data_IF_882581468788
#
_entry.id   IF_882581468788
#
_cell.length_a   1.000
_cell.length_b   1.000
_cell.length_c   1.000
_cell.angle_alpha   90.00
_cell.angle_beta   90.00
_cell.angle_gamma   90.00
#
_symmetry.space_group_name_H-M   'P 1'
#
loop_
_entity.id
_entity.type
_entity.pdbx_description
1 polymer ?
#
# COMPACT_ATOMS: atom_id res chain seq x y z
N UNK A 1 29.03 27.29 57.94
CA UNK A 1 28.74 25.85 58.89
C UNK A 1 27.46 25.64 57.52
N UNK A 2 27.68 24.27 56.79
CA UNK A 2 27.20 23.78 55.68
C UNK A 2 25.80 23.61 55.95
N UNK A 3 25.16 24.07 54.98
CA UNK A 3 23.51 23.64 54.07
C UNK A 3 23.55 22.73 53.13
N UNK A 4 23.66 21.23 53.81
CA UNK A 4 23.51 19.75 52.48
C UNK A 4 22.36 20.18 51.80
N UNK A 5 22.06 20.11 50.64
CA UNK A 5 21.34 19.85 49.78
C UNK A 5 21.06 18.15 49.87
N UNK A 6 20.18 17.78 49.58
CA UNK A 6 19.62 16.51 49.30
C UNK A 6 20.61 16.03 47.73
N UNK A 7 21.42 14.84 48.09
CA UNK A 7 21.82 14.03 46.77
C UNK A 7 20.45 13.68 46.32
N UNK A 8 20.03 14.30 44.92
CA UNK A 8 19.49 13.42 44.05
C UNK A 8 20.24 12.17 43.28
N UNK A 9 19.96 10.95 43.48
CA UNK A 9 19.94 9.59 43.32
C UNK A 9 20.12 9.70 41.48
N UNK A 10 21.70 10.08 41.05
CA UNK A 10 21.07 9.86 39.82
C UNK A 10 22.15 8.65 39.82
N UNK A 11 20.91 7.46 39.00
CA UNK A 11 21.16 5.91 38.80
C UNK A 11 21.82 5.94 37.29
N UNK A 12 23.04 5.92 37.59
CA UNK A 12 23.50 5.41 36.41
C UNK A 12 23.15 4.46 35.67
N UNK A 13 22.56 4.59 34.45
CA UNK A 13 21.32 3.48 33.83
C UNK A 13 22.52 3.66 32.74
N UNK A 14 23.74 2.80 32.67
CA UNK A 14 24.49 2.25 31.51
C UNK A 14 23.62 1.83 30.81
N UNK A 15 23.69 2.32 29.76
CA UNK A 15 23.04 1.38 28.29
C UNK A 15 23.79 0.11 27.32
N UNK A 16 22.97 -1.36 28.62
CA UNK A 16 23.25 -2.18 28.26
C UNK A 16 22.69 -3.05 26.75
N UNK A 17 22.94 -2.96 25.55
CA UNK A 17 22.74 -3.22 24.08
C UNK A 17 21.46 -4.65 24.59
N UNK A 18 19.94 -4.24 24.03
CA UNK A 18 19.15 -4.63 24.18
C UNK A 18 19.40 -7.02 23.54
N UNK A 19 18.83 -7.88 24.27
CA UNK A 19 19.80 -9.01 24.10
C UNK A 19 18.45 -9.15 23.04
N UNK A 20 18.90 -10.13 21.45
CA UNK A 20 17.86 -10.53 20.59
C UNK A 20 18.32 -11.22 20.22
N UNK A 21 17.88 -12.48 19.69
CA UNK A 21 17.90 -13.55 19.15
C UNK A 21 17.32 -14.23 17.83
N UNK A 22 17.85 -15.11 17.51
CA UNK A 22 16.65 -16.05 16.10
C UNK A 22 16.48 -17.25 16.89
N UNK A 23 14.98 -17.87 16.87
CA UNK A 23 14.38 -18.63 17.13
C UNK A 23 14.15 -19.15 16.14
N UNK A 24 13.34 -21.06 16.17
CA UNK A 24 13.04 -21.52 15.25
C UNK A 24 11.58 -21.62 15.52
N UNK A 25 10.46 -20.92 16.28
CA UNK A 25 9.43 -21.35 16.94
C UNK A 25 9.00 -20.04 17.25
N UNK A 26 7.76 -19.36 17.47
CA UNK A 26 7.55 -18.37 18.36
C UNK A 26 7.02 -18.86 19.91
N UNK A 27 6.95 -20.20 19.99
CA UNK A 27 6.70 -20.89 21.52
C UNK A 27 8.24 -20.71 22.03
N UNK A 28 8.83 -20.76 21.37
CA UNK A 28 10.65 -20.77 22.56
C UNK A 28 10.82 -19.49 23.07
N UNK A 29 9.84 -18.05 22.58
CA UNK A 29 10.50 -17.21 22.74
C UNK A 29 9.94 -16.88 24.19
N UNK A 30 8.77 -17.96 25.02
CA UNK A 30 8.13 -18.04 26.52
C UNK A 30 9.55 -18.12 27.69
N UNK A 31 10.42 -18.77 26.95
CA UNK A 31 11.21 -19.88 27.69
C UNK A 31 12.83 -19.03 27.84
N UNK A 32 12.72 -17.93 26.86
CA UNK A 32 14.01 -17.04 26.62
C UNK A 32 13.97 -15.63 27.62
N UNK A 33 15.15 -15.22 27.23
CA UNK A 33 15.40 -14.26 27.83
C UNK A 33 16.07 -12.67 27.27
N UNK A 34 15.81 -13.12 26.43
CA UNK A 34 16.00 -12.22 24.84
C UNK A 34 14.80 -11.24 25.40
N UNK A 35 14.86 -10.08 24.86
CA UNK A 35 13.93 -8.90 24.79
C UNK A 35 13.20 -8.50 23.23
N UNK A 36 14.10 -9.05 22.41
CA UNK A 36 13.70 -9.39 21.05
C UNK A 36 13.50 -10.32 20.36
N UNK A 37 12.73 -10.50 19.06
CA UNK A 37 13.05 -12.49 18.47
C UNK A 37 13.18 -11.95 16.98
N UNK A 38 13.36 -13.20 15.85
CA UNK A 38 13.62 -13.16 15.25
C UNK A 38 13.28 -14.60 14.21
N UNK A 39 11.88 -14.97 14.16
CA UNK A 39 11.42 -16.20 14.00
C UNK A 39 11.31 -16.35 12.23
N UNK A 40 12.06 -17.17 11.76
CA UNK A 40 11.94 -17.54 10.10
C UNK A 40 10.47 -17.89 9.65
N UNK A 41 9.57 -17.69 8.92
CA UNK A 41 8.40 -18.22 8.64
C UNK A 41 8.51 -19.47 7.83
N UNK A 42 7.62 -20.11 8.38
CA UNK A 42 7.66 -21.77 7.69
C UNK A 42 6.86 -21.21 6.64
N UNK A 43 6.50 -20.41 5.50
CA UNK A 43 5.43 -20.25 4.76
C UNK A 43 6.38 -20.25 3.47
N UNK A 44 6.19 -20.76 2.76
CA UNK A 44 6.63 -21.24 1.49
C UNK A 44 6.65 -19.96 0.77
N UNK A 45 6.65 -19.34 0.75
CA UNK A 45 6.49 -17.53 -0.05
C UNK A 45 7.92 -17.23 -0.69
N UNK A 46 7.97 -17.16 -2.44
CA UNK A 46 9.60 -16.98 -2.38
C UNK A 46 9.45 -15.78 -3.27
N UNK A 47 9.93 -14.66 -2.37
CA UNK A 47 10.12 -13.70 -3.86
C UNK A 47 11.56 -13.51 -4.53
N UNK A 48 11.29 -14.29 -5.78
CA UNK A 48 12.22 -14.08 -6.76
C UNK A 48 13.71 -15.06 -6.33
N UNK A 49 13.20 -15.71 -6.16
CA UNK A 49 14.09 -17.41 -5.40
C UNK A 49 14.61 -16.68 -3.51
N UNK A 50 13.82 -15.72 -3.30
CA UNK A 50 14.12 -15.40 -1.62
C UNK A 50 13.10 -15.72 -0.64
N UNK A 51 13.41 -16.30 0.39
CA UNK A 51 12.78 -16.96 0.99
C UNK A 51 12.94 -15.51 2.86
N UNK A 52 12.48 -14.93 2.69
CA UNK A 52 13.32 -14.02 3.55
C UNK A 52 12.23 -13.45 4.73
N UNK A 53 11.35 -14.00 4.71
CA UNK A 53 9.87 -13.47 5.50
C UNK A 53 9.93 -14.21 6.72
N UNK A 54 9.68 -13.69 7.69
CA UNK A 54 9.93 -13.82 9.24
C UNK A 54 8.70 -13.07 10.18
N UNK A 55 9.28 -13.53 11.28
CA UNK A 55 8.15 -12.92 12.17
C UNK A 55 8.92 -12.11 13.51
N UNK A 56 9.08 -10.45 13.58
CA UNK A 56 10.03 -10.19 14.90
C UNK A 56 8.77 -9.95 16.12
N UNK A 57 9.61 -10.10 16.99
CA UNK A 57 8.55 -10.25 18.56
C UNK A 57 9.51 -9.29 19.33
N UNK A 58 8.85 -8.60 20.04
CA UNK A 58 9.03 -7.88 21.43
C UNK A 58 8.60 -8.19 22.38
N UNK A 59 9.37 -8.03 23.48
CA UNK A 59 8.71 -8.22 25.12
C UNK A 59 8.43 -6.62 25.70
N UNK A 60 6.98 -6.88 25.96
CA UNK A 60 6.94 -5.06 26.34
C UNK A 60 7.03 -5.20 27.83
N UNK A 61 6.67 -4.38 28.66
CA UNK A 61 6.97 -4.21 29.94
C UNK A 61 6.32 -5.07 31.20
N UNK A 62 5.32 -5.39 30.54
CA UNK A 62 4.48 -6.37 31.38
C UNK A 62 5.07 -8.11 30.97
N UNK A 63 6.13 -8.02 29.88
CA UNK A 63 6.41 -9.37 29.52
C UNK A 63 6.08 -9.78 28.90
N UNK A 64 4.96 -9.41 27.93
CA UNK A 64 4.03 -10.01 26.84
C UNK A 64 5.06 -10.36 25.80
N UNK A 65 5.03 -10.92 25.05
CA UNK A 65 5.13 -10.93 23.31
C UNK A 65 4.84 -10.46 22.17
N UNK A 66 4.81 -9.48 21.64
CA UNK A 66 4.14 -9.13 20.50
C UNK A 66 4.55 -9.09 19.68
N UNK A 67 3.90 -9.87 18.21
CA UNK A 67 4.49 -10.40 16.92
C UNK A 67 4.29 -9.32 15.85
N UNK A 68 5.44 -8.85 15.17
CA UNK A 68 4.66 -8.14 13.69
C UNK A 68 5.83 -9.02 12.24
N UNK A 69 5.24 -8.92 11.67
CA UNK A 69 5.36 -9.39 10.09
C UNK A 69 6.46 -7.99 10.21
N UNK A 70 7.95 -9.47 9.15
CA UNK A 70 8.80 -8.68 8.92
C UNK A 70 9.39 -9.91 7.77
N UNK A 71 10.96 -9.10 7.30
CA UNK A 71 11.57 -9.51 6.55
C UNK A 71 12.55 -9.41 7.20
N UNK A 72 14.18 -10.68 6.70
CA UNK A 72 15.45 -10.90 7.23
C UNK A 72 15.80 -11.10 6.55
N UNK A 73 17.17 -10.52 5.90
CA UNK A 73 18.22 -11.11 4.79
C UNK A 73 19.48 -11.18 5.76
N UNK A 74 20.33 -12.65 5.39
CA UNK A 74 20.91 -12.97 6.15
C UNK A 74 21.93 -12.91 4.49
N UNK A 75 23.46 -12.33 4.45
CA UNK A 75 24.75 -12.25 3.40
C UNK A 75 24.94 -13.60 2.90
N UNK A 76 24.49 -13.79 1.93
CA UNK A 76 24.89 -14.74 1.10
C UNK A 76 23.83 -15.84 1.48
N UNK A 77 22.99 -15.49 1.63
CA UNK A 77 21.49 -17.02 2.07
C UNK A 77 20.12 -16.55 1.27
N UNK A 78 20.05 -17.14 0.88
CA UNK A 78 18.23 -16.98 -0.13
C UNK A 78 17.11 -17.58 0.53
N UNK A 79 17.56 -18.63 1.80
CA UNK A 79 16.52 -19.08 2.47
C UNK A 79 16.93 -19.07 4.31
N UNK A 80 16.22 -18.20 4.42
CA UNK A 80 16.28 -17.69 5.93
C UNK A 80 16.01 -18.75 7.09
N UNK A 81 15.27 -19.50 6.59
CA UNK A 81 14.67 -20.55 7.35
C UNK A 81 15.78 -21.73 7.60
N UNK A 82 16.08 -22.04 6.74
CA UNK A 82 17.51 -23.00 6.38
C UNK A 82 18.98 -22.36 6.58
N UNK A 83 18.81 -20.86 6.53
CA UNK A 83 20.30 -20.43 7.37
C UNK A 83 19.88 -20.48 8.96
N UNK A 84 19.06 -20.34 9.46
CA UNK A 84 18.43 -20.30 10.97
C UNK A 84 18.48 -21.87 11.29
N UNK A 85 18.22 -22.71 10.62
CA UNK A 85 18.28 -24.03 11.03
C UNK A 85 19.15 -24.71 10.96
N UNK A 86 20.43 -24.36 10.11
CA UNK A 86 22.07 -24.90 9.73
C UNK A 86 22.53 -24.75 11.19
N UNK A 87 22.38 -23.36 11.59
CA UNK A 87 23.24 -22.44 13.11
C UNK A 87 22.64 -23.42 14.40
N UNK A 88 21.25 -23.95 14.43
CA UNK A 88 20.81 -24.53 15.27
C UNK A 88 21.00 -25.58 15.21
N UNK A 89 21.16 -26.08 16.66
CA UNK A 89 20.97 -27.90 17.17
C UNK A 89 20.28 -28.14 17.96
N UNK A 90 20.17 -29.52 18.57
CA UNK A 90 18.99 -30.32 18.71
C UNK A 90 19.26 -29.68 20.71
N UNK A 91 20.25 -29.40 20.87
CA UNK A 91 20.97 -28.40 22.13
C UNK A 91 20.82 -27.07 22.18
N UNK A 92 20.61 -26.31 21.25
CA UNK A 92 21.01 -24.92 21.26
C UNK A 92 19.45 -24.20 20.30
N UNK A 93 18.64 -24.03 21.37
CA UNK A 93 17.41 -23.80 20.14
C UNK A 93 17.09 -22.22 20.73
N UNK A 94 17.82 -21.31 20.57
CA UNK A 94 18.28 -20.00 20.50
C UNK A 94 19.38 -19.59 19.92
N UNK A 95 19.70 -18.67 19.03
CA UNK A 95 20.86 -17.98 18.58
C UNK A 95 21.03 -16.57 18.58
N UNK A 96 22.11 -15.83 19.70
CA UNK A 96 21.52 -14.69 19.77
C UNK A 96 22.59 -13.72 18.51
N UNK A 97 22.03 -12.42 18.35
CA UNK A 97 22.60 -12.27 17.14
C UNK A 97 24.02 -11.90 17.03
N UNK A 98 24.58 -11.36 18.56
CA UNK A 98 26.37 -11.36 18.90
C UNK A 98 27.13 -12.62 17.97
N UNK A 99 26.45 -13.99 18.29
CA UNK A 99 27.12 -14.90 17.83
C UNK A 99 26.97 -15.31 16.42
N UNK A 100 26.19 -14.42 15.50
CA UNK A 100 25.76 -14.47 14.13
C UNK A 100 26.98 -14.15 13.45
N UNK A 101 27.47 -15.09 12.84
CA UNK A 101 29.02 -14.74 11.47
C UNK A 101 28.51 -14.00 10.77
N UNK A 102 27.22 -14.14 10.00
CA UNK A 102 27.07 -13.58 8.85
C UNK A 102 26.09 -12.40 8.83
N UNK A 103 26.17 -11.41 8.31
CA UNK A 103 25.97 -10.10 8.73
C UNK A 103 24.19 -9.88 8.17
N UNK A 104 23.14 -9.68 8.73
CA UNK A 104 21.96 -9.92 8.61
C UNK A 104 20.88 -8.25 8.51
N UNK A 105 20.67 -8.03 7.82
CA UNK A 105 19.19 -6.91 7.94
C UNK A 105 17.70 -7.39 7.63
N UNK A 106 17.44 -6.54 8.75
CA UNK A 106 15.71 -6.62 8.94
C UNK A 106 14.84 -5.28 8.81
N UNK A 107 13.64 -5.70 8.17
CA UNK A 107 12.51 -4.54 7.77
C UNK A 107 11.53 -4.75 8.01
N UNK A 108 10.12 -4.11 9.34
CA UNK A 108 8.88 -4.57 9.10
C UNK A 108 8.56 -4.31 8.01
N UNK A 109 7.18 -5.23 7.13
CA UNK A 109 6.57 -5.14 6.52
C UNK A 109 5.69 -3.78 6.11
N UNK A 110 5.84 -3.33 7.20
CA UNK A 110 4.46 -1.55 6.96
C UNK A 110 5.26 -0.53 8.25
N UNK A 111 4.35 0.66 7.97
CA UNK A 111 5.15 1.59 8.89
C UNK A 111 4.35 1.79 10.20
N UNK A 112 3.02 0.92 10.53
CA UNK A 112 2.22 1.49 11.29
C UNK A 112 2.60 0.08 12.61
N UNK A 113 3.62 -1.19 11.79
CA UNK A 113 4.42 -1.77 13.00
C UNK A 113 5.09 -1.21 13.61
N UNK A 114 6.31 -0.14 13.57
CA UNK A 114 7.08 1.06 13.82
C UNK A 114 6.57 1.70 14.84
N UNK A 115 4.98 2.15 14.58
CA UNK A 115 4.29 3.02 15.57
C UNK A 115 3.21 2.08 16.50
N UNK A 116 2.90 0.66 16.49
CA UNK A 116 2.68 -0.28 17.59
C UNK A 116 4.12 -0.40 18.50
N UNK A 117 5.51 -0.56 18.01
CA UNK A 117 6.60 -0.57 19.18
C UNK A 117 6.20 0.47 19.83
N UNK A 118 6.54 1.87 19.14
CA UNK A 118 6.53 3.32 19.81
C UNK A 118 5.46 3.11 21.30
N UNK A 119 4.49 2.59 20.88
CA UNK A 119 3.30 2.63 21.90
C UNK A 119 3.40 1.86 23.01
N UNK A 120 4.01 0.76 22.65
CA UNK A 120 4.56 -0.58 23.70
C UNK A 120 5.78 -0.27 24.41
N UNK A 121 6.49 0.47 24.01
CA UNK A 121 8.09 0.46 24.73
C UNK A 121 8.24 2.06 24.90
N UNK A 122 7.30 2.57 24.12
CA UNK A 122 8.15 4.46 24.47
C UNK A 122 9.61 4.39 22.61
N UNK A 123 9.92 5.43 22.45
CA UNK A 123 10.69 5.65 21.21
C UNK A 123 11.85 5.32 21.61
N UNK A 124 12.53 5.66 22.61
CA UNK A 124 13.26 5.42 22.98
C UNK A 124 14.40 3.70 23.16
N UNK A 125 13.37 3.27 23.98
CA UNK A 125 13.42 1.61 23.50
C UNK A 125 13.14 0.81 22.33
N UNK A 126 12.18 1.17 21.61
CA UNK A 126 11.86 1.00 20.69
C UNK A 126 13.10 0.78 19.37
N UNK A 127 13.19 2.01 19.29
CA UNK A 127 14.84 2.53 18.84
C UNK A 127 16.07 1.56 18.85
N UNK A 128 15.98 1.40 20.59
CA UNK A 128 17.19 0.38 20.78
C UNK A 128 17.08 -1.06 20.46
N UNK A 129 15.94 -1.34 20.28
CA UNK A 129 15.53 -2.82 20.01
C UNK A 129 15.78 -2.79 18.50
N UNK A 130 14.75 -2.06 18.01
CA UNK A 130 15.14 -2.47 16.47
C UNK A 130 16.82 -2.18 15.63
N UNK A 131 17.66 -1.64 16.35
CA UNK A 131 18.80 -1.20 16.36
C UNK A 131 19.52 -2.37 16.46
N UNK A 132 19.31 -3.17 17.48
CA UNK A 132 19.81 -4.22 17.42
C UNK A 132 19.17 -5.46 16.84
N UNK A 133 18.17 -5.26 16.40
CA UNK A 133 17.99 -6.12 14.85
C UNK A 133 18.05 -6.18 13.42
N UNK A 134 19.01 -4.78 13.66
CA UNK A 134 19.47 -4.61 12.46
C UNK A 134 18.44 -4.04 11.19
N UNK A 135 17.40 -3.40 11.85
CA UNK A 135 16.78 -2.73 10.94
C UNK A 135 17.13 -1.91 10.01
N UNK A 136 17.04 -1.74 8.84
CA UNK A 136 17.15 -1.01 7.88
C UNK A 136 16.31 0.75 7.75
N UNK A 137 15.27 0.34 8.83
CA UNK A 137 14.48 1.47 7.91
C UNK A 137 14.80 2.68 8.87
N UNK A 138 15.62 2.64 10.53
CA UNK A 138 15.99 2.77 11.44
C UNK A 138 17.71 3.20 11.31
N UNK A 139 18.20 2.87 10.51
CA UNK A 139 19.96 2.63 10.02
C UNK A 139 19.99 4.12 9.60
N UNK A 140 20.68 4.82 9.59
CA UNK A 140 20.81 6.18 8.68
C UNK A 140 21.57 5.61 7.53
N UNK A 141 20.92 6.04 6.15
CA UNK A 141 21.41 5.96 4.91
C UNK A 141 22.88 6.76 4.81
N UNK A 142 23.69 6.47 5.28
CA UNK A 142 25.22 6.92 5.61
C UNK A 142 25.79 6.62 6.79
N UNK A 143 25.76 6.12 7.65
CA UNK A 143 26.23 4.96 8.59
C UNK A 143 26.87 4.36 8.18
N UNK A 144 28.24 4.33 7.85
CA UNK A 144 28.80 3.35 7.33
C UNK A 144 28.68 1.61 7.79
N UNK A 145 28.01 0.93 7.15
CA UNK A 145 27.55 0.11 8.04
C UNK A 145 28.74 -0.90 7.36
N UNK A 146 30.00 -1.32 8.01
CA UNK A 146 30.78 -1.85 8.06
C UNK A 146 30.90 -3.76 7.66
N UNK A 147 29.96 -4.24 8.43
CA UNK A 147 30.01 -5.46 8.20
C UNK A 147 28.92 -5.81 6.78
N UNK A 148 28.10 -5.11 6.37
CA UNK A 148 27.48 -4.87 4.73
C UNK A 148 27.14 -4.03 4.25
N UNK A 149 28.35 -3.79 3.41
CA UNK A 149 28.31 -2.48 2.40
C UNK A 149 27.40 -2.53 1.41
N UNK A 150 27.15 -3.44 0.60
CA UNK A 150 26.38 -3.27 -1.02
C UNK A 150 25.50 -3.82 -0.62
N UNK A 151 24.86 -4.28 0.92
CA UNK A 151 23.57 -4.77 0.71
C UNK A 151 22.40 -4.21 0.02
N UNK A 152 22.55 -2.46 -0.24
CA UNK A 152 21.38 -1.61 -1.14
C UNK A 152 21.69 -1.67 -2.64
N UNK A 153 22.63 -2.41 -2.95
CA UNK A 153 22.88 -2.47 -4.35
C UNK A 153 22.44 -4.00 -4.57
N UNK A 154 22.73 -5.23 -3.83
CA UNK A 154 22.02 -6.37 -4.11
C UNK A 154 20.65 -6.54 -4.34
N UNK A 155 20.79 -7.60 -5.34
CA UNK A 155 18.91 -8.08 -5.56
C UNK A 155 18.20 -8.44 -4.39
N UNK A 156 18.45 -9.01 -3.65
CA UNK A 156 17.46 -9.36 -1.90
C UNK A 156 17.30 -8.08 -1.93
N UNK A 157 17.52 -7.18 -1.50
CA UNK A 157 16.99 -5.79 -1.53
C UNK A 157 15.92 -5.05 -2.07
N UNK A 158 16.51 -5.30 -3.43
CA UNK A 158 15.14 -4.86 -4.40
C UNK A 158 14.27 -5.87 -4.57
N UNK A 159 14.41 -7.10 -4.99
CA UNK A 159 13.18 -7.87 -5.21
C UNK A 159 12.41 -8.18 -4.29
N UNK A 160 13.47 -8.65 -2.86
CA UNK A 160 12.53 -8.94 -1.64
C UNK A 160 12.32 -8.18 -0.50
N UNK A 161 13.58 -7.37 -0.52
CA UNK A 161 13.03 -7.00 1.03
C UNK A 161 11.83 -5.29 1.11
N UNK A 162 12.32 -5.13 -0.15
CA UNK A 162 11.42 -3.65 -0.58
C UNK A 162 10.37 -3.66 -1.39
N UNK A 163 10.05 -4.87 -2.44
CA UNK A 163 9.48 -5.37 -3.33
C UNK A 163 7.82 -5.43 -3.47
N UNK A 164 7.13 -5.01 -2.12
CA UNK A 164 5.51 -4.51 -1.62
C UNK A 164 5.82 -2.97 -1.40
N UNK A 165 4.75 -2.55 -1.98
CA UNK A 165 4.46 -1.03 -1.90
C UNK A 165 5.01 -0.37 -0.02
N UNK A 166 4.51 -1.02 0.90
CA UNK A 166 4.15 -1.39 2.27
C UNK A 166 5.63 -1.17 2.60
N UNK A 167 6.53 -2.15 1.94
CA UNK A 167 7.79 -2.62 2.78
C UNK A 167 8.37 -1.34 2.01
N UNK A 168 8.53 -0.74 0.99
CA UNK A 168 9.26 0.17 0.32
C UNK A 168 8.81 1.84 1.74
N UNK A 169 7.34 1.79 2.14
CA UNK A 169 7.14 2.73 2.63
C UNK A 169 8.14 2.61 4.28
N UNK A 170 7.74 1.20 4.84
CA UNK A 170 8.42 1.18 6.08
C UNK A 170 9.96 1.17 5.90
N UNK A 171 10.67 0.88 5.03
CA UNK A 171 11.90 1.25 4.83
C UNK A 171 12.14 2.82 4.59
N UNK A 172 11.42 3.75 3.89
CA UNK A 172 10.86 4.90 3.69
C UNK A 172 10.44 6.08 4.63
N UNK A 173 10.22 5.31 5.78
CA UNK A 173 9.01 6.17 6.87
C UNK A 173 9.63 5.79 8.24
N UNK A 174 9.44 4.49 8.05
CA UNK A 174 9.62 3.72 9.78
C UNK A 174 10.48 4.73 11.00
N UNK A 175 11.53 5.01 10.55
CA UNK A 175 12.04 6.03 11.35
C UNK A 175 10.97 7.14 12.07
N UNK A 176 10.59 7.85 11.01
CA UNK A 176 9.67 9.51 10.84
C UNK A 176 8.52 8.34 11.89
N UNK A 177 7.95 7.56 11.85
CA UNK A 177 6.54 6.90 12.38
C UNK A 177 7.16 6.76 14.01
N UNK A 178 8.42 5.81 13.90
CA UNK A 178 9.06 5.54 15.18
C UNK A 178 9.36 7.08 15.74
N UNK A 179 9.39 7.57 15.46
CA UNK A 179 9.97 9.30 15.96
C UNK A 179 8.52 9.59 16.39
N UNK A 180 7.07 9.49 16.16
CA UNK A 180 6.01 9.75 16.23
C UNK A 180 5.91 10.92 15.75
N UNK A 181 6.75 11.20 14.36
CA UNK A 181 6.52 12.35 13.32
C UNK A 181 5.59 11.55 12.79
N UNK A 182 4.19 11.36 12.86
CA UNK A 182 2.95 11.12 12.30
C UNK A 182 2.73 12.21 11.23
N UNK A 183 3.08 11.55 10.37
CA UNK A 183 2.02 12.06 8.92
C UNK A 183 1.08 11.46 9.36
N UNK A 184 -0.24 12.61 9.91
CA UNK A 184 -1.48 12.32 10.03
C UNK A 184 -1.91 11.58 8.53
N UNK A 185 -2.95 10.62 9.63
CA UNK A 185 -3.37 9.38 8.74
C UNK A 185 -3.50 10.10 7.19
N UNK A 186 -2.93 10.13 6.13
CA UNK A 186 -2.69 10.81 4.95
C UNK A 186 -3.26 10.23 4.30
N UNK A 187 -5.05 10.82 4.35
CA UNK A 187 -5.68 10.57 3.65
C UNK A 187 -5.86 11.37 2.29
N UNK A 188 -5.56 10.32 1.29
CA UNK A 188 -5.26 10.57 -0.14
C UNK A 188 -5.67 11.99 -0.41
N UNK A 189 -7.49 12.07 0.26
CA UNK A 189 -7.51 13.50 0.48
C UNK A 189 -7.03 14.94 0.25
N UNK A 190 -5.68 14.64 -0.09
CA UNK A 190 -4.66 16.15 0.14
C UNK A 190 -4.97 16.88 -1.17
N UNK A 191 -5.42 18.30 -1.21
CA UNK A 191 -5.72 19.17 -1.80
C UNK A 191 -4.38 19.44 -3.02
N UNK A 192 -4.63 19.16 -3.96
CA UNK A 192 -3.43 19.65 -5.33
C UNK A 192 -3.50 20.57 -6.20
N UNK A 193 -2.96 21.50 -6.81
CA UNK A 193 -3.10 22.03 -7.70
C UNK A 193 -1.45 21.97 -9.16
N UNK A 194 -2.46 21.40 -10.45
CA UNK A 194 -1.18 21.24 -11.13
C UNK A 194 -1.39 21.79 -12.36
N UNK A 195 -0.36 22.01 -12.98
CA UNK A 195 -0.49 23.22 -14.34
C UNK A 195 0.27 22.78 -15.38
N UNK A 196 0.19 22.45 -16.20
CA UNK A 196 0.59 21.57 -17.58
C UNK A 196 1.34 22.28 -18.51
N UNK A 197 2.36 22.18 -18.38
CA UNK A 197 3.28 22.49 -19.47
C UNK A 197 3.57 21.95 -21.15
N UNK A 198 3.64 22.41 -21.61
CA UNK A 198 4.44 22.07 -23.22
C UNK A 198 3.09 22.85 -24.06
N UNK A 199 2.87 22.73 -25.55
CA UNK A 199 2.40 22.89 -26.70
C UNK A 199 0.62 22.58 -26.36
N UNK A 200 0.05 23.75 -26.85
CA UNK A 200 -1.32 23.72 -25.75
C UNK A 200 -2.02 24.66 -24.95
N UNK A 201 -3.49 25.23 -24.83
CA UNK A 201 -3.70 26.33 -23.72
C UNK A 201 -2.79 25.79 -22.40
N UNK A 202 -2.60 26.93 -21.46
CA UNK A 202 -1.87 26.68 -20.12
C UNK A 202 -2.59 25.99 -19.62
N UNK A 203 -3.11 24.93 -18.70
CA UNK A 203 -4.23 24.56 -17.85
C UNK A 203 -3.99 23.86 -16.44
N UNK A 204 -4.55 24.86 -15.65
CA UNK A 204 -4.25 24.37 -14.45
C UNK A 204 -5.72 23.55 -13.74
N UNK A 205 -5.49 22.81 -12.91
CA UNK A 205 -6.23 21.73 -12.52
C UNK A 205 -6.17 22.00 -10.85
N UNK A 206 -7.08 22.46 -10.41
CA UNK A 206 -7.44 22.92 -8.64
C UNK A 206 -7.86 21.61 -8.73
N UNK A 207 -7.28 20.37 -7.91
CA UNK A 207 -8.25 19.08 -7.43
C UNK A 207 -8.31 19.49 -5.66
N UNK A 208 -9.53 19.53 -5.72
CA UNK A 208 -10.29 20.10 -4.21
C UNK A 208 -10.81 18.67 -3.56
N UNK A 209 -10.16 17.90 -2.41
CA UNK A 209 -10.83 16.58 -1.98
C UNK A 209 -11.39 16.94 -1.15
N UNK A 210 -12.22 18.10 -0.86
CA UNK A 210 -12.98 18.48 0.70
C UNK A 210 -13.80 16.78 0.58
N UNK A 211 -14.39 16.88 2.20
CA UNK A 211 -15.22 16.03 2.84
C UNK A 211 -16.48 16.50 2.91
N UNK A 212 -16.68 18.01 2.30
CA UNK A 212 -18.07 18.13 1.98
C UNK A 212 -18.71 17.86 0.71
N UNK A 213 -18.44 17.48 -0.15
CA UNK A 213 -18.71 17.29 -1.56
C UNK A 213 -19.69 16.17 -1.43
N UNK A 214 -20.77 15.20 -2.42
CA UNK A 214 -21.44 14.40 -1.95
C UNK A 214 -20.62 13.11 -2.59
N UNK A 215 -19.39 13.16 -3.36
CA UNK A 215 -18.44 12.13 -3.54
C UNK A 215 -17.34 12.03 -2.39
N UNK A 216 -17.74 12.31 -1.28
CA UNK A 216 -16.78 12.44 -0.15
C UNK A 216 -15.36 13.08 -0.11
N UNK A 217 -15.36 14.19 -1.08
CA UNK A 217 -13.58 14.51 -2.01
C UNK A 217 -13.12 13.01 -2.13
N UNK A 218 -13.37 12.47 -3.31
CA UNK A 218 -12.49 11.31 -3.94
C UNK A 218 -12.54 11.63 -5.45
N UNK A 219 -13.50 12.14 -5.88
CA UNK A 219 -13.93 12.05 -7.26
C UNK A 219 -13.71 13.36 -7.94
N UNK A 220 -12.48 13.60 -8.93
CA UNK A 220 -12.48 14.74 -9.60
C UNK A 220 -12.92 14.29 -11.04
N UNK A 221 -13.91 15.31 -11.80
CA UNK A 221 -14.20 14.77 -13.08
C UNK A 221 -13.52 16.19 -14.19
N UNK A 222 -13.27 16.05 -15.23
CA UNK A 222 -12.72 16.28 -16.14
C UNK A 222 -14.15 17.10 -17.82
N UNK A 223 -14.73 17.86 -17.55
CA UNK A 223 -15.65 17.70 -18.59
C UNK A 223 -14.99 19.01 -19.52
N UNK A 224 -15.37 18.66 -21.08
CA UNK A 224 -15.19 19.42 -21.81
C UNK A 224 -15.69 19.03 -23.05
N UNK A 225 -16.04 19.87 -24.39
CA UNK A 225 -15.87 19.34 -25.53
C UNK A 225 -14.94 18.40 -26.29
N UNK A 226 -15.60 17.65 -27.30
CA UNK A 226 -14.76 16.97 -28.09
C UNK A 226 -13.69 17.27 -28.68
N UNK A 227 -12.31 16.79 -28.56
CA UNK A 227 -11.53 17.34 -29.05
C UNK A 227 -10.56 18.32 -28.09
N UNK A 228 -11.08 18.97 -26.84
CA UNK A 228 -10.47 19.74 -25.76
C UNK A 228 -9.28 19.52 -25.10
N UNK A 229 -8.52 18.39 -25.53
CA UNK A 229 -7.35 17.73 -25.06
C UNK A 229 -7.64 16.74 -23.55
N UNK A 230 -8.71 16.74 -23.26
CA UNK A 230 -9.11 15.59 -21.94
C UNK A 230 -8.13 14.65 -21.84
N UNK A 231 -8.01 13.72 -22.75
CA UNK A 231 -7.36 12.54 -22.55
C UNK A 231 -6.13 12.74 -22.69
N UNK A 232 -5.14 13.43 -23.24
CA UNK A 232 -4.05 14.32 -23.21
C UNK A 232 -3.45 14.60 -21.60
N UNK A 233 -4.61 15.69 -20.83
CA UNK A 233 -4.32 16.40 -20.04
C UNK A 233 -4.47 15.17 -18.84
N UNK A 234 -4.73 13.93 -18.80
CA UNK A 234 -4.82 12.74 -17.90
C UNK A 234 -4.08 12.20 -18.09
N UNK A 235 -3.62 11.76 -19.42
CA UNK A 235 -1.99 11.03 -19.58
C UNK A 235 -0.86 12.30 -18.94
N UNK A 236 -1.20 12.87 -19.13
CA UNK A 236 0.26 14.14 -18.79
C UNK A 236 -0.05 13.96 -17.20
N UNK A 237 -1.08 13.97 -16.49
CA UNK A 237 -1.62 14.07 -15.24
C UNK A 237 -0.73 12.53 -14.86
N UNK A 238 -1.38 11.47 -14.95
CA UNK A 238 -0.96 10.39 -14.55
C UNK A 238 0.42 10.45 -14.95
N UNK A 239 1.59 10.74 -15.51
CA UNK A 239 3.16 10.18 -15.60
C UNK A 239 3.16 11.27 -15.06
N UNK A 240 3.18 12.56 -14.92
CA UNK A 240 3.58 13.40 -13.46
C UNK A 240 3.47 13.21 -12.42
N UNK A 241 2.32 12.73 -11.55
CA UNK A 241 2.01 12.28 -10.58
C UNK A 241 3.11 10.98 -10.05
N UNK A 242 3.24 9.89 -10.91
CA UNK A 242 4.35 9.01 -11.09
C UNK A 242 5.65 9.14 -11.02
N UNK A 243 5.67 10.14 -11.75
CA UNK A 243 7.39 10.07 -11.66
C UNK A 243 7.76 11.71 -11.38
N UNK A 244 8.83 11.84 -10.43
CA UNK A 244 9.00 13.05 -9.61
C UNK A 244 9.61 14.08 -10.73
N UNK A 245 10.47 13.47 -11.22
CA UNK A 245 11.67 14.20 -12.11
C UNK A 245 10.76 14.79 -13.14
N UNK A 246 9.22 14.57 -13.80
CA UNK A 246 8.71 14.67 -14.58
C UNK A 246 8.77 15.96 -15.15
N UNK A 247 9.28 16.69 -16.11
CA UNK A 247 8.99 18.16 -16.49
C UNK A 247 7.75 18.80 -16.87
N UNK A 248 6.62 17.73 -17.13
CA UNK A 248 5.82 18.03 -18.27
C UNK A 248 4.80 19.00 -17.07
N UNK A 249 4.76 19.07 -15.83
CA UNK A 249 4.11 20.09 -15.42
C UNK A 249 4.34 20.45 -13.86
N UNK A 250 4.06 21.33 -13.08
CA UNK A 250 4.59 22.27 -11.76
C UNK A 250 2.90 21.62 -10.78
N UNK A 251 3.55 21.09 -10.13
CA UNK A 251 2.37 20.63 -9.03
C UNK A 251 2.48 21.23 -7.38
N UNK A 252 1.59 22.15 -7.19
CA UNK A 252 1.00 22.73 -5.92
C UNK A 252 1.05 21.96 -4.75
N UNK A 253 1.43 21.99 -3.74
CA UNK A 253 1.25 20.61 -2.68
C UNK A 253 0.94 18.86 -3.16
N UNK A 254 2.19 18.83 -3.54
CA UNK A 254 2.18 17.36 -4.87
C UNK A 254 2.23 16.21 -3.42
N UNK A 255 0.78 14.98 -3.62
CA UNK A 255 0.55 14.48 -3.41
C UNK A 255 1.43 13.06 -2.62
N UNK A 256 2.03 12.12 -2.09
CA UNK A 256 2.25 11.51 -1.80
C UNK A 256 1.89 9.87 -2.20
N UNK A 257 1.69 9.90 -3.42
CA UNK A 257 1.21 8.52 -4.24
C UNK A 257 1.91 7.54 -4.21
N UNK A 258 1.38 6.29 -3.34
CA UNK A 258 2.39 5.18 -3.79
C UNK A 258 2.27 4.83 -5.08
N UNK A 259 0.98 4.48 -5.93
CA UNK A 259 0.89 3.90 -7.43
C UNK A 259 0.19 4.63 -7.71
N UNK A 260 -0.36 4.55 -9.10
CA UNK A 260 -1.13 5.39 -9.73
C UNK A 260 -1.56 4.41 -10.99
N UNK A 261 -3.02 4.11 -10.80
CA UNK A 261 -3.63 2.78 -11.18
C UNK A 261 -4.09 4.05 -12.70
N UNK A 262 -4.09 3.91 -13.80
CA UNK A 262 -4.50 4.68 -15.34
C UNK A 262 -5.46 3.07 -15.51
N UNK A 263 -6.74 3.73 -15.41
CA UNK A 263 -7.88 2.55 -16.05
C UNK A 263 -8.10 3.45 -17.77
N UNK A 264 -8.25 2.76 -18.71
CA UNK A 264 -8.36 3.60 -20.18
C UNK A 264 -9.59 2.86 -21.13
N UNK A 265 -10.12 3.29 -21.57
CA UNK A 265 -11.15 2.15 -22.85
C UNK A 265 -10.27 2.92 -23.96
N UNK A 266 -8.92 3.29 -24.07
CA UNK A 266 -8.65 3.73 -25.10
C UNK A 266 -7.53 2.93 -25.91
N UNK A 267 -6.79 2.54 -27.00
CA UNK A 267 -5.52 2.02 -27.41
C UNK A 267 -4.46 2.77 -27.34
N UNK A 268 -4.85 3.84 -26.33
CA UNK A 268 -3.46 4.71 -26.40
C UNK A 268 -2.18 4.72 -24.77
N UNK A 269 -2.51 3.44 -24.87
CA UNK A 269 -1.84 2.68 -24.10
C UNK A 269 -0.40 3.26 -23.14
N UNK A 270 0.48 3.70 -24.47
CA UNK A 270 1.82 4.61 -24.90
C UNK A 270 1.86 5.73 -24.22
N UNK A 271 0.53 6.60 -24.19
CA UNK A 271 0.12 8.04 -23.52
C UNK A 271 0.57 8.09 -22.13
N UNK A 272 0.03 7.04 -21.50
CA UNK A 272 -0.32 6.66 -19.80
C UNK A 272 0.67 5.93 -19.35
N UNK A 273 1.70 5.39 -20.21
CA UNK A 273 3.18 4.77 -19.31
C UNK A 273 3.99 5.94 -19.53
N UNK A 274 4.77 6.06 -18.40
CA UNK A 274 6.08 6.75 -17.75
C UNK A 274 7.14 6.12 -18.43
N UNK A 275 8.02 6.78 -19.23
CA UNK A 275 9.39 6.79 -19.64
C UNK A 275 10.58 6.20 -18.23
N UNK A 276 10.59 6.86 -17.35
CA UNK A 276 11.00 6.89 -16.15
C UNK A 276 11.14 5.33 -15.33
N UNK A 277 12.51 4.88 -15.26
CA UNK A 277 12.61 3.51 -14.28
C UNK A 277 11.39 3.67 -12.93
N UNK A 278 11.70 4.64 -12.26
CA UNK A 278 10.78 5.33 -11.11
C UNK A 278 9.14 5.43 -11.44
N UNK A 279 9.11 6.19 -12.35
CA UNK A 279 7.62 6.27 -13.26
C UNK A 279 6.79 4.85 -13.78
N UNK A 280 7.90 3.79 -13.87
CA UNK A 280 7.17 2.44 -14.48
C UNK A 280 6.88 1.71 -13.11
N UNK A 281 7.80 1.76 -11.99
CA UNK A 281 7.64 1.03 -10.80
C UNK A 281 6.17 1.56 -10.39
N UNK A 282 5.54 2.69 -10.31
CA UNK A 282 4.67 3.59 -9.79
C UNK A 282 3.37 3.60 -10.58
N UNK A 283 3.62 3.33 -11.67
CA UNK A 283 2.57 3.42 -12.93
C UNK A 283 1.86 1.66 -13.01
N UNK A 284 0.91 1.66 -13.09
CA UNK A 284 -0.10 0.40 -13.70
C UNK A 284 -0.95 1.07 -14.39
N UNK A 285 -0.99 0.69 -15.62
CA UNK A 285 -2.31 1.03 -16.66
C UNK A 285 -2.68 -0.54 -16.95
N UNK A 286 -4.03 -0.13 -17.37
CA UNK A 286 -5.22 -1.35 -17.36
C UNK A 286 -6.13 -0.55 -18.91
N UNK A 287 -6.33 -1.50 -19.79
CA UNK A 287 -7.10 -0.85 -20.81
C UNK A 287 -8.04 -1.59 -20.90
N UNK A 288 -9.14 -1.46 -20.66
CA UNK A 288 -10.52 -2.19 -21.22
C UNK A 288 -11.19 -1.93 -22.98
N UNK A 289 -9.91 -1.77 -23.65
CA UNK A 289 -10.32 -1.85 -25.16
C UNK A 289 -9.59 -3.30 -25.89
N UNK A 290 -10.50 -4.01 -25.96
CA UNK A 290 -9.90 -5.29 -26.44
C UNK A 290 -9.50 -5.75 -27.84
N UNK A 291 -9.42 -4.18 -28.57
CA UNK A 291 -9.10 -4.24 -29.92
C UNK A 291 -7.45 -3.34 -29.45
N UNK A 292 -6.79 -3.44 -28.84
CA UNK A 292 -5.27 -3.07 -28.25
C UNK A 292 -4.39 -4.09 -28.81
N UNK A 293 -3.61 -3.37 -29.46
CA UNK A 293 -2.17 -4.61 -30.08
C UNK A 293 -1.52 -5.12 -28.72
N UNK A 294 -1.66 -6.26 -28.69
CA UNK A 294 -0.63 -6.86 -27.81
C UNK A 294 0.68 -8.35 -28.49
N UNK A 295 1.74 -8.40 -27.86
CA UNK A 295 2.02 -10.04 -27.75
C UNK A 295 0.90 -10.91 -27.54
N UNK A 296 1.38 -11.97 -28.30
CA UNK A 296 0.20 -13.28 -28.70
C UNK A 296 -0.09 -14.70 -27.12
N UNK A 297 0.57 -13.75 -26.42
CA UNK A 297 1.01 -14.72 -25.44
C UNK A 297 0.32 -14.39 -23.84
N UNK A 298 -0.03 -13.26 -23.88
CA UNK A 298 -0.63 -12.99 -22.51
C UNK A 298 -1.56 -12.02 -22.67
N UNK A 299 -2.75 -13.13 -22.03
CA UNK A 299 -4.14 -11.80 -21.90
C UNK A 299 -4.03 -11.57 -20.46
N UNK A 300 -4.45 -9.81 -20.74
CA UNK A 300 -4.24 -9.34 -19.95
C UNK A 300 -5.46 -9.55 -18.65
N UNK A 301 -4.87 -9.01 -17.17
CA UNK A 301 -6.05 -9.43 -15.99
C UNK A 301 -6.88 -8.74 -16.71
N UNK A 302 -7.16 -7.66 -17.28
CA UNK A 302 -8.39 -6.50 -17.55
C UNK A 302 -9.14 -7.55 -18.63
N UNK A 303 -8.59 -8.21 -19.27
CA UNK A 303 -9.83 -9.34 -20.50
C UNK A 303 -9.95 -10.67 -19.35
N UNK A 304 -9.31 -10.61 -18.49
CA UNK A 304 -9.68 -12.14 -17.38
C UNK A 304 -10.86 -11.66 -16.54
N UNK A 305 -10.47 -10.76 -15.89
CA UNK A 305 -11.64 -9.65 -15.23
C UNK A 305 -13.33 -9.29 -15.97
N UNK A 306 -13.19 -8.75 -17.07
CA UNK A 306 -14.03 -8.82 -18.09
C UNK A 306 -14.75 -9.83 -18.84
N UNK A 307 -13.97 -11.08 -18.74
CA UNK A 307 -14.59 -12.30 -19.09
C UNK A 307 -15.32 -13.20 -18.42
N UNK A 308 -14.47 -12.66 -16.85
CA UNK A 308 -15.16 -13.04 -15.19
C UNK A 308 -16.77 -12.28 -14.87
N UNK A 309 -16.27 -11.08 -15.26
CA UNK A 309 -17.88 -9.74 -15.23
C UNK A 309 -18.64 -10.18 -16.40
N UNK A 310 -18.63 -10.84 -17.43
CA UNK A 310 -19.48 -11.51 -18.45
C UNK A 310 -20.01 -12.65 -18.80
N UNK A 311 -19.07 -13.82 -18.43
CA UNK A 311 -19.08 -15.21 -18.58
C UNK A 311 -19.82 -15.82 -17.57
N UNK A 312 -20.37 -16.68 -17.99
CA UNK A 312 -21.43 -17.69 -17.12
C UNK A 312 -20.57 -19.31 -17.47
N UNK A 313 -20.69 -19.81 -16.42
CA UNK A 313 -20.91 -21.30 -16.18
C UNK A 313 -22.18 -22.26 -15.86
N UNK A 314 -22.11 -23.50 -15.38
CA UNK A 314 -23.06 -24.15 -15.29
C UNK A 314 -23.35 -24.07 -13.90
N UNK A 315 -22.80 -23.42 -13.06
CA UNK A 315 -23.15 -23.00 -11.71
C UNK A 315 -24.03 -21.28 -11.57
N UNK A 316 -23.69 -20.65 -12.72
CA UNK A 316 -24.16 -19.61 -12.62
C UNK A 316 -23.30 -18.49 -13.34
N UNK A 317 -23.52 -16.97 -12.63
CA UNK A 317 -22.60 -16.02 -13.60
C UNK A 317 -21.41 -16.09 -12.72
N UNK A 318 -20.19 -15.97 -13.31
CA UNK A 318 -18.70 -16.15 -12.88
C UNK A 318 -18.60 -15.49 -11.69
N UNK A 319 -18.84 -13.77 -12.14
CA UNK A 319 -19.03 -12.44 -10.90
C UNK A 319 -19.46 -13.12 -9.38
N UNK A 320 -20.60 -13.87 -9.68
CA UNK A 320 -21.01 -14.17 -8.13
C UNK A 320 -19.92 -15.21 -7.79
N UNK A 321 -19.41 -16.16 -8.61
CA UNK A 321 -18.44 -17.09 -7.66
C UNK A 321 -16.86 -16.05 -7.43
N UNK A 322 -16.56 -15.11 -8.57
CA UNK A 322 -15.53 -14.29 -7.79
C UNK A 322 -15.68 -13.62 -6.56
N UNK A 323 -16.92 -13.11 -6.41
CA UNK A 323 -17.43 -12.51 -4.57
C UNK A 323 -17.70 -13.37 -4.04
N UNK A 324 -17.92 -15.11 -4.16
CA UNK A 324 -18.13 -15.58 -2.97
C UNK A 324 -16.48 -16.30 -2.84
N UNK A 325 -15.86 -16.24 -3.58
CA UNK A 325 -14.33 -16.31 -3.13
C UNK A 325 -13.99 -15.51 -2.64
N UNK A 326 -14.06 -13.98 -2.57
CA UNK A 326 -13.48 -12.76 -2.11
C UNK A 326 -13.93 -13.17 -0.78
N UNK A 327 -15.50 -13.61 -0.67
CA UNK A 327 -15.82 -13.25 1.14
C UNK A 327 -15.50 -14.50 1.59
N UNK A 328 -15.07 -15.86 1.24
CA UNK A 328 -14.61 -16.64 1.56
C UNK A 328 -13.19 -16.29 1.93
N UNK A 329 -12.05 -16.11 1.04
CA UNK A 329 -10.81 -15.75 1.39
C UNK A 329 -10.60 -14.30 1.83
N UNK A 330 -11.37 -13.63 1.74
CA UNK A 330 -11.32 -11.80 2.79
C UNK A 330 -12.21 -12.10 3.52
N UNK A 331 -12.57 -12.73 4.43
CA UNK A 331 -14.00 -12.12 5.18
C UNK A 331 -14.43 -10.90 5.72
N UNK A 332 -13.33 -9.83 5.41
CA UNK A 332 -13.51 -8.28 5.61
C UNK A 332 -13.56 -7.35 4.22
N UNK A 333 -13.12 -8.31 3.41
CA UNK A 333 -13.53 -7.62 1.89
C UNK A 333 -14.26 -7.55 1.29
N UNK A 334 -15.70 -6.53 1.01
CA UNK A 334 -17.20 -6.67 0.63
C UNK A 334 -16.78 -5.50 -1.11
N UNK A 335 -17.09 -6.39 -2.26
CA UNK A 335 -17.22 -5.34 -3.50
C UNK A 335 -18.64 -5.46 -3.39
N UNK A 336 -18.64 -4.60 -3.38
CA UNK A 336 -19.96 -3.93 -4.12
C UNK A 336 -19.77 -3.43 -5.93
N UNK A 337 -20.78 -4.02 -6.38
CA UNK A 337 -21.04 -3.77 -7.92
C UNK A 337 -22.60 -2.96 -8.22
N UNK A 338 -21.69 -1.80 -8.42
CA UNK A 338 -23.18 -0.65 -9.07
C UNK A 338 -24.09 -1.66 -10.19
N UNK A 339 -24.92 -2.18 -10.23
CA UNK A 339 -25.84 -2.91 -10.81
C UNK A 339 -26.85 -1.53 -11.23
N UNK A 340 -26.76 -1.04 -12.38
CA UNK A 340 -28.18 -0.60 -13.15
C UNK A 340 -29.36 -1.31 -13.52
N UNK A 341 -29.96 -1.03 -12.30
CA UNK A 341 -31.56 -1.68 -11.80
C UNK A 341 -32.55 -0.86 -13.06
N UNK A 342 -32.92 -1.22 -14.37
CA UNK A 342 -33.35 -1.31 -14.95
C UNK A 342 -34.97 -1.23 -14.67
N UNK A 343 -35.21 0.27 -14.06
CA UNK A 343 -36.42 -0.01 -13.57
C UNK A 343 -37.40 0.64 -14.87
N UNK A 344 -38.03 -0.52 -14.85
CA UNK A 344 -39.49 -0.68 -16.02
C UNK A 344 -40.18 0.53 -15.34
N UNK A 345 -40.24 1.53 -15.59
CA UNK A 345 -41.26 2.71 -15.54
C UNK A 345 -41.06 3.32 -14.60
N UNK A 346 -40.59 4.31 -13.78
CA UNK A 346 -41.32 5.32 -13.35
C UNK A 346 -39.48 6.71 -12.87
N UNK A 347 -39.57 7.76 -13.80
CA UNK A 347 -38.88 8.83 -13.60
C UNK A 347 -39.08 9.44 -11.60
N UNK A 348 -38.40 8.71 -11.04
CA UNK A 348 -38.33 10.42 -9.81
C UNK A 348 -37.24 9.91 -8.51
N UNK A 349 -36.18 11.29 -8.61
CA UNK A 349 -35.16 10.35 -7.67
C UNK A 349 -35.53 10.85 -6.14
N UNK A 350 -34.94 10.27 -5.51
CA UNK A 350 -35.05 9.54 -4.27
C UNK A 350 -35.43 8.13 -3.94
N UNK A 351 -34.76 7.73 -2.88
CA UNK A 351 -35.10 6.18 -1.76
C UNK A 351 -34.09 4.95 -2.75
N UNK A 352 -33.08 4.91 -1.81
CA UNK A 352 -32.39 3.31 -1.71
C UNK A 352 -32.66 2.85 -0.58
N UNK A 353 -34.17 2.16 -1.05
CA UNK A 353 -34.03 0.64 -0.38
C UNK A 353 -33.16 -0.57 -0.11
N UNK A 354 -33.17 -0.93 1.16
CA UNK A 354 -32.45 -1.87 0.92
C UNK A 354 -34.01 -3.54 1.22
N UNK A 355 -33.16 -3.98 0.71
CA UNK A 355 -34.08 -5.34 0.76
C UNK A 355 -33.40 -6.82 1.12
N UNK A 356 -34.07 -7.36 1.59
CA UNK A 356 -33.21 -9.36 1.64
C UNK A 356 -34.62 -9.96 1.14
N UNK A 357 -34.04 -10.93 0.71
CA UNK A 357 -34.64 -11.85 -0.78
C UNK A 357 -36.23 -12.61 -0.07
N UNK A 358 -37.07 -12.74 -0.63
CA UNK A 358 -38.18 -13.78 -0.66
C UNK A 358 -38.81 -13.32 -2.00
N UNK A 359 -39.48 -15.06 -2.46
CA UNK A 359 -39.37 -15.59 -3.82
C UNK A 359 -41.34 -15.29 -3.75
N UNK A 360 -41.44 -15.23 -5.20
CA UNK A 360 -43.02 -15.71 -5.47
C UNK A 360 -43.32 -14.96 -6.89
N UNK A 361 -43.62 -15.60 -8.24
CA UNK A 361 -43.90 -15.69 -9.31
C UNK A 361 -45.30 -14.79 -9.84
N UNK A 362 -44.51 -14.42 -11.27
CA UNK A 362 -45.48 -13.92 -12.45
C UNK A 362 -47.05 -13.68 -12.38
N UNK A 363 -47.40 -13.08 -13.83
CA UNK A 363 -47.23 -12.00 -14.60
C UNK A 363 -48.15 -11.05 -14.85
N UNK A 364 -48.07 -10.02 -16.46
CA UNK A 364 -48.28 -9.68 -17.54
C UNK A 364 -48.95 -8.34 -17.53
N UNK A 365 -49.00 -7.72 -18.70
CA UNK A 365 -49.71 -7.09 -20.31
C UNK A 365 -49.15 -5.89 -19.82
N UNK A 366 -48.97 -5.25 -21.61
CA UNK A 366 -49.29 -4.76 -22.33
C UNK A 366 -49.88 -2.62 -21.90
N UNK A 367 -49.47 -2.14 -22.48
CA UNK A 367 -49.43 -1.16 -23.85
C UNK A 367 -49.02 0.08 -23.69
N UNK A 368 -48.95 0.79 -24.75
CA UNK A 368 -48.36 2.47 -25.21
C UNK A 368 -49.31 3.93 -24.57
N UNK A 369 -48.75 4.96 -24.50
CA UNK A 369 -48.51 6.22 -25.33
C UNK A 369 -47.81 6.92 -24.52
N UNK A 370 -47.28 7.92 -25.81
CA UNK A 370 -46.78 9.29 -25.94
C UNK A 370 -47.11 10.46 -24.59
N UNK A 371 -45.53 11.24 -24.77
CA UNK A 371 -45.43 12.45 -24.76
C UNK A 371 -46.19 13.65 -23.55
N UNK A 372 -45.52 15.08 -23.30
CA UNK A 372 -44.40 15.44 -23.61
C UNK A 372 -43.31 16.23 -22.95
N UNK A 373 -42.02 16.68 -23.14
CA UNK A 373 -41.70 17.69 -22.76
C UNK A 373 -41.64 18.72 -20.77
N UNK A 374 -40.55 19.12 -20.31
CA UNK A 374 -40.39 19.58 -19.05
C UNK A 374 -38.78 20.01 -19.06
N UNK A 375 -38.55 21.83 -19.03
CA UNK A 375 -37.14 22.32 -18.85
C UNK A 375 -36.52 21.97 -18.10
N UNK A 376 -34.45 22.08 -18.21
CA UNK A 376 -33.90 22.13 -16.52
C UNK A 376 -33.90 23.32 -16.15
N UNK A 377 -34.46 22.73 -15.07
CA UNK A 377 -33.91 23.89 -13.85
C UNK A 377 -32.22 23.88 -13.40
N UNK A 378 -30.97 25.64 -13.52
CA UNK A 378 -30.21 25.47 -13.57
C UNK A 378 -29.76 24.91 -12.22
N UNK A 379 -28.53 24.35 -12.38
CA UNK A 379 -27.09 24.49 -11.20
C UNK A 379 -26.10 24.72 -11.92
N UNK A 380 -25.57 25.53 -10.62
CA UNK A 380 -24.45 26.96 -11.41
C UNK A 380 -22.91 26.49 -11.57
N UNK A 381 -22.29 26.82 -12.52
CA UNK A 381 -21.29 27.21 -13.19
C UNK A 381 -19.98 27.65 -12.48
N UNK A 382 -18.92 26.85 -12.41
CA UNK A 382 -17.76 27.50 -11.86
C UNK A 382 -17.28 28.61 -13.57
N UNK A 383 -17.01 29.57 -13.52
CA UNK A 383 -16.83 30.88 -13.76
C UNK A 383 -14.74 30.81 -14.62
N UNK A 384 -14.57 30.82 -15.54
CA UNK A 384 -13.58 31.20 -15.96
C UNK A 384 -13.78 32.48 -15.86
N UNK A 385 -13.05 33.57 -15.34
CA UNK A 385 -12.58 35.16 -15.62
C UNK A 385 -11.62 35.14 -16.67
N UNK A 386 -11.94 36.45 -17.67
CA UNK A 386 -10.80 36.40 -18.35
C UNK A 386 -10.35 37.80 -18.00
N UNK A 387 -8.72 38.08 -17.97
CA UNK A 387 -8.38 39.15 -18.41
C UNK A 387 -6.40 38.86 -18.76
#
# INVERSE_FOLDING_TARGET
MDTGMPQKKQTNSHTRKPLTSFLLSQSLAEGSKSEAFIVPSTRKYNDFGYRIGCSVGFRDQNGYVTWLEARCAVRGEKDLFTAIEELLSPDVFELFHHDMEKPFRTLLVDAKSYGIMRRALGEPQARRILSSLNDIAIKSVGARNRDWQDFYREDVFTHAMIRSSEAYFAYRKGNRVLQGLHELDSDARQAFSIELKGAGPQTVFDFQFDSQNFLRGRIAVIIGQNGCGKTSALAKLSKVLADKESRLADITNRPELNQILAFIHTASVRQFTPSSKEGLARARVFTFNPASPRKQSEESATTLLVDVARGHDSQGPLLKHLAEIFRTEFGEFEVYVPMKVERQGQSNLHDIEHSNPSVHRKPSLRHRRSMPCLRPRRFGYARSLPT
#
